data_IF_485000205227
#
_entry.id   IF_485000205227
#
_cell.length_a   1.000
_cell.length_b   1.000
_cell.length_c   1.000
_cell.angle_alpha   90.00
_cell.angle_beta   90.00
_cell.angle_gamma   90.00
#
_symmetry.space_group_name_H-M   'P 1'
#
loop_
_entity.id
_entity.type
_entity.pdbx_description
1 polymer ?
2 non-polymer ?
3 water ?
#
# COMPACT_ATOMS: atom_id res chain seq x y z
N UNK A 3 16.16 -18.25 8.62
CA UNK A 3 15.66 -18.28 7.26
C UNK A 3 16.68 -18.74 6.24
N UNK A 4 16.19 -19.29 5.11
CA UNK A 4 17.03 -19.63 3.97
C UNK A 4 17.77 -18.38 3.49
N UNK A 5 18.87 -18.52 2.77
CA UNK A 5 19.56 -17.37 2.15
C UNK A 5 18.73 -16.78 1.03
N UNK A 6 18.60 -15.46 0.93
CA UNK A 6 17.94 -14.90 -0.26
C UNK A 6 18.69 -15.38 -1.51
N UNK A 7 17.93 -15.56 -2.57
CA UNK A 7 18.43 -16.05 -3.83
C UNK A 7 18.53 -14.93 -4.84
N UNK A 8 19.72 -14.36 -5.01
CA UNK A 8 19.84 -13.20 -5.92
C UNK A 8 19.71 -13.59 -7.39
N UNK A 9 20.15 -14.80 -7.78
CA UNK A 9 19.97 -15.25 -9.15
C UNK A 9 18.46 -15.33 -9.49
N UNK A 10 17.73 -15.89 -8.52
CA UNK A 10 16.27 -15.94 -8.65
C UNK A 10 15.65 -14.54 -8.73
N UNK A 11 16.07 -13.62 -7.88
CA UNK A 11 15.60 -12.25 -7.94
C UNK A 11 15.91 -11.63 -9.29
N UNK A 12 17.11 -11.84 -9.80
CA UNK A 12 17.48 -11.31 -11.10
C UNK A 12 16.55 -11.83 -12.18
N UNK A 13 16.22 -13.13 -12.13
CA UNK A 13 15.30 -13.72 -13.13
C UNK A 13 13.90 -13.10 -13.02
N UNK A 14 13.42 -12.85 -11.80
CA UNK A 14 12.13 -12.25 -11.64
C UNK A 14 12.09 -10.90 -12.35
N UNK A 15 13.08 -10.05 -12.07
CA UNK A 15 13.07 -8.73 -12.67
C UNK A 15 13.17 -8.83 -14.20
N UNK A 16 14.04 -9.75 -14.67
CA UNK A 16 14.17 -9.83 -16.13
C UNK A 16 12.88 -10.30 -16.77
N UNK A 17 12.16 -11.22 -16.10
CA UNK A 17 10.86 -11.64 -16.61
C UNK A 17 9.87 -10.49 -16.61
N UNK A 18 9.83 -9.71 -15.53
CA UNK A 18 8.94 -8.57 -15.50
C UNK A 18 9.22 -7.60 -16.65
N UNK A 19 10.47 -7.32 -16.99
CA UNK A 19 10.75 -6.48 -18.17
C UNK A 19 10.22 -7.13 -19.45
N UNK A 20 10.39 -8.44 -19.57
CA UNK A 20 9.92 -9.15 -20.79
C UNK A 20 8.42 -9.06 -20.93
N UNK A 21 7.72 -8.82 -19.81
CA UNK A 21 6.27 -8.77 -19.82
C UNK A 21 5.71 -7.36 -19.92
N UNK A 22 6.56 -6.35 -19.92
CA UNK A 22 6.12 -4.99 -20.14
C UNK A 22 6.44 -3.97 -19.07
N UNK A 23 7.14 -4.37 -18.01
CA UNK A 23 7.59 -3.35 -17.04
C UNK A 23 8.78 -2.61 -17.65
N UNK A 24 8.76 -1.27 -17.72
CA UNK A 24 9.97 -0.58 -18.16
C UNK A 24 11.16 -0.83 -17.26
N UNK A 25 10.91 -0.90 -15.96
CA UNK A 25 11.88 -1.10 -14.93
C UNK A 25 11.31 -1.91 -13.82
N UNK A 26 12.21 -2.62 -13.12
CA UNK A 26 11.76 -3.42 -11.96
C UNK A 26 12.94 -3.54 -11.03
N UNK A 27 12.69 -3.52 -9.70
CA UNK A 27 13.81 -3.55 -8.75
C UNK A 27 13.34 -4.14 -7.44
N UNK A 28 14.31 -4.48 -6.59
CA UNK A 28 14.02 -5.09 -5.31
C UNK A 28 15.19 -4.85 -4.38
N UNK A 29 14.85 -4.62 -3.10
CA UNK A 29 15.84 -4.52 -2.01
C UNK A 29 15.45 -5.43 -0.89
N UNK A 30 16.39 -6.23 -0.42
CA UNK A 30 16.20 -7.07 0.78
C UNK A 30 17.12 -6.55 1.87
N UNK A 31 16.56 -6.36 3.07
CA UNK A 31 17.41 -6.15 4.22
C UNK A 31 17.33 -7.48 4.97
N UNK A 32 18.43 -8.24 4.89
CA UNK A 32 18.53 -9.53 5.54
C UNK A 32 19.34 -9.40 6.82
N UNK A 33 18.67 -8.96 7.87
CA UNK A 33 19.28 -8.86 9.19
C UNK A 33 20.65 -8.14 9.11
N UNK A 34 20.66 -7.03 8.39
CA UNK A 34 21.87 -6.21 8.31
C UNK A 34 22.75 -6.45 7.10
N UNK A 35 22.41 -7.41 6.24
CA UNK A 35 23.11 -7.60 4.95
C UNK A 35 22.14 -7.23 3.86
N UNK A 36 22.53 -6.31 2.98
CA UNK A 36 21.63 -5.82 1.98
C UNK A 36 21.76 -6.61 0.70
N UNK A 37 20.63 -6.82 0.04
CA UNK A 37 20.59 -7.32 -1.32
C UNK A 37 19.85 -6.27 -2.17
N UNK A 38 20.39 -5.91 -3.33
CA UNK A 38 19.72 -4.85 -4.15
C UNK A 38 19.96 -5.15 -5.59
N UNK A 39 18.86 -5.21 -6.35
CA UNK A 39 18.93 -5.49 -7.77
C UNK A 39 17.91 -4.59 -8.49
N UNK A 40 18.24 -4.22 -9.73
CA UNK A 40 17.33 -3.42 -10.56
C UNK A 40 17.62 -3.73 -12.02
N UNK A 41 16.60 -3.66 -12.85
CA UNK A 41 16.83 -3.78 -14.29
C UNK A 41 15.89 -2.84 -15.01
N UNK A 42 16.37 -2.25 -16.10
CA UNK A 42 15.53 -1.40 -16.90
C UNK A 42 15.60 0.05 -16.53
N UNK A 43 14.49 0.75 -16.89
CA UNK A 43 14.50 2.22 -16.93
C UNK A 43 13.48 2.82 -15.99
N UNK A 44 13.92 3.90 -15.35
CA UNK A 44 13.06 4.77 -14.57
C UNK A 44 12.23 5.68 -15.49
N UNK A 45 12.84 6.11 -16.61
CA UNK A 45 12.16 7.00 -17.55
C UNK A 45 12.41 6.35 -18.91
N UNK A 46 11.36 5.84 -19.53
CA UNK A 46 11.50 5.10 -20.78
C UNK A 46 11.77 5.98 -21.97
N UNK A 47 11.42 7.28 -21.85
CA UNK A 47 11.63 8.20 -22.97
C UNK A 47 13.07 8.68 -22.97
N UNK A 48 13.62 9.00 -21.80
CA UNK A 48 14.99 9.46 -21.72
C UNK A 48 15.97 8.31 -21.61
N UNK A 49 15.52 7.14 -21.21
CA UNK A 49 16.41 5.98 -21.00
C UNK A 49 17.07 5.94 -19.66
N UNK A 50 16.80 6.86 -18.73
CA UNK A 50 17.50 6.86 -17.45
C UNK A 50 17.22 5.56 -16.71
N UNK A 51 18.27 4.91 -16.22
CA UNK A 51 18.11 3.62 -15.58
C UNK A 51 17.39 3.72 -14.24
N UNK A 52 16.61 2.69 -13.92
CA UNK A 52 15.99 2.59 -12.61
C UNK A 52 17.01 2.07 -11.61
N UNK A 53 16.87 2.51 -10.36
CA UNK A 53 17.78 2.10 -9.30
C UNK A 53 17.02 1.97 -7.99
N UNK A 54 17.54 1.18 -7.06
CA UNK A 54 16.79 0.95 -5.82
C UNK A 54 16.71 2.18 -4.95
N UNK A 55 17.39 3.27 -5.23
CA UNK A 55 17.19 4.52 -4.46
C UNK A 55 16.13 5.42 -5.09
N UNK A 56 15.56 5.05 -6.23
CA UNK A 56 14.52 5.89 -6.82
C UNK A 56 13.26 5.91 -5.99
N UNK A 57 12.72 7.08 -5.73
CA UNK A 57 11.44 7.18 -5.04
C UNK A 57 10.31 6.75 -5.98
N UNK A 58 9.19 6.35 -5.35
CA UNK A 58 8.04 5.90 -6.15
C UNK A 58 6.78 6.00 -5.31
N UNK A 59 5.64 5.86 -5.98
CA UNK A 59 4.33 5.85 -5.32
C UNK A 59 4.00 4.45 -4.83
N UNK A 60 3.74 4.33 -3.53
CA UNK A 60 3.58 3.00 -2.92
C UNK A 60 2.12 2.50 -2.93
N UNK A 61 1.21 3.36 -3.40
CA UNK A 61 -0.17 2.90 -3.49
C UNK A 61 -0.71 2.46 -2.15
N UNK A 62 -1.43 1.33 -2.13
CA UNK A 62 -2.17 0.91 -0.97
C UNK A 62 -1.28 0.46 0.19
N UNK A 63 0.04 0.41 0.03
CA UNK A 63 0.93 0.27 1.20
C UNK A 63 0.66 1.40 2.19
N UNK A 64 0.14 2.52 1.70
CA UNK A 64 -0.29 3.62 2.56
C UNK A 64 -1.20 3.18 3.66
N UNK A 65 -2.04 2.16 3.39
CA UNK A 65 -3.01 1.73 4.44
C UNK A 65 -2.26 1.30 5.68
N UNK A 66 -1.09 0.71 5.57
CA UNK A 66 -0.36 0.29 6.75
C UNK A 66 0.10 1.49 7.55
N UNK A 67 0.50 2.57 6.89
CA UNK A 67 0.86 3.79 7.61
C UNK A 67 -0.37 4.36 8.33
N UNK A 68 -1.51 4.42 7.65
CA UNK A 68 -2.75 4.86 8.30
C UNK A 68 -3.11 3.98 9.47
N UNK A 69 -2.98 2.68 9.33
CA UNK A 69 -3.32 1.76 10.44
C UNK A 69 -2.37 2.00 11.60
N UNK A 70 -1.07 2.23 11.39
CA UNK A 70 -0.18 2.49 12.52
C UNK A 70 -0.63 3.72 13.27
N UNK A 71 -0.99 4.80 12.55
CA UNK A 71 -1.43 6.00 13.26
C UNK A 71 -2.66 5.68 14.10
N UNK A 72 -3.67 5.04 13.51
CA UNK A 72 -4.89 4.72 14.26
C UNK A 72 -4.61 3.85 15.46
N UNK A 73 -3.70 2.88 15.33
CA UNK A 73 -3.41 1.98 16.49
C UNK A 73 -2.65 2.72 17.57
N UNK A 74 -1.83 3.70 17.22
CA UNK A 74 -1.23 4.56 18.26
C UNK A 74 -2.33 5.38 18.96
N UNK A 75 -3.33 5.84 18.20
CA UNK A 75 -4.45 6.53 18.87
C UNK A 75 -5.19 5.60 19.80
N UNK A 76 -5.31 4.32 19.46
CA UNK A 76 -5.93 3.34 20.41
C UNK A 76 -5.06 3.22 21.65
N UNK A 77 -3.74 3.10 21.51
CA UNK A 77 -2.82 3.09 22.65
C UNK A 77 -3.02 4.28 23.58
N UNK A 78 -3.28 5.43 22.99
CA UNK A 78 -3.44 6.72 23.68
C UNK A 78 -4.85 6.85 24.25
N UNK A 79 -5.74 5.91 23.99
CA UNK A 79 -7.06 5.99 24.61
C UNK A 79 -8.01 6.88 23.83
N UNK A 80 -7.67 7.31 22.61
CA UNK A 80 -8.47 8.23 21.83
C UNK A 80 -9.42 7.56 20.85
N UNK A 81 -9.27 6.25 20.74
CA UNK A 81 -10.00 5.46 19.75
C UNK A 81 -10.24 4.09 20.33
N UNK A 82 -11.41 3.52 20.21
CA UNK A 82 -11.73 2.15 20.58
C UNK A 82 -12.04 1.43 19.27
N UNK A 83 -11.30 0.34 19.02
CA UNK A 83 -11.52 -0.40 17.78
C UNK A 83 -12.93 -0.94 17.63
N UNK A 84 -13.59 -1.24 18.76
CA UNK A 84 -14.94 -1.81 18.62
C UNK A 84 -16.06 -0.81 18.76
N UNK A 85 -15.70 0.50 18.85
CA UNK A 85 -16.76 1.52 18.78
C UNK A 85 -17.17 1.72 17.32
N UNK A 86 -18.37 2.21 17.15
CA UNK A 86 -18.90 2.61 15.87
C UNK A 86 -18.10 3.70 15.21
N UNK A 87 -17.90 3.67 13.91
CA UNK A 87 -17.30 4.80 13.23
C UNK A 87 -18.11 6.05 13.48
N UNK A 88 -19.45 5.93 13.47
CA UNK A 88 -20.32 7.10 13.70
C UNK A 88 -20.17 7.68 15.10
N UNK A 89 -19.63 6.95 16.07
CA UNK A 89 -19.32 7.57 17.36
C UNK A 89 -18.41 8.76 17.20
N UNK A 90 -17.41 8.62 16.29
CA UNK A 90 -16.42 9.62 16.09
C UNK A 90 -16.73 10.57 14.94
N UNK A 91 -17.38 10.13 13.91
CA UNK A 91 -17.74 10.90 12.73
C UNK A 91 -19.25 10.88 12.57
N UNK A 92 -20.05 11.62 13.37
CA UNK A 92 -21.50 11.39 13.46
C UNK A 92 -22.14 11.62 12.10
N UNK A 93 -23.08 10.75 11.80
CA UNK A 93 -23.83 10.84 10.57
C UNK A 93 -23.03 10.36 9.38
N UNK A 94 -21.78 9.85 9.56
CA UNK A 94 -20.98 9.56 8.35
C UNK A 94 -21.57 8.39 7.58
N UNK A 95 -21.79 7.28 8.29
CA UNK A 95 -22.18 6.02 7.63
C UNK A 95 -23.64 5.70 7.88
N UNK A 96 -24.29 5.03 6.96
CA UNK A 96 -25.71 4.74 7.14
C UNK A 96 -26.04 3.69 8.19
N UNK A 97 -25.05 3.00 8.74
CA UNK A 97 -25.25 1.96 9.73
C UNK A 97 -24.37 2.38 10.91
N UNK A 98 -25.00 2.63 12.05
CA UNK A 98 -24.33 2.84 13.31
C UNK A 98 -23.53 1.65 13.78
N UNK A 99 -23.80 0.44 13.29
CA UNK A 99 -23.08 -0.71 13.87
C UNK A 99 -21.77 -0.99 13.17
N UNK A 100 -21.45 -0.26 12.10
CA UNK A 100 -20.14 -0.46 11.47
C UNK A 100 -19.07 0.09 12.39
N UNK A 101 -18.13 -0.76 12.75
CA UNK A 101 -17.10 -0.35 13.69
C UNK A 101 -15.75 -0.06 13.05
N UNK A 102 -14.88 0.57 13.85
CA UNK A 102 -13.54 0.92 13.39
C UNK A 102 -12.77 -0.35 13.01
N UNK A 103 -12.86 -1.39 13.80
CA UNK A 103 -12.17 -2.63 13.51
C UNK A 103 -12.63 -3.22 12.17
N UNK A 104 -13.95 -3.18 11.95
CA UNK A 104 -14.51 -3.70 10.68
C UNK A 104 -13.97 -2.90 9.51
N UNK A 105 -13.92 -1.56 9.66
CA UNK A 105 -13.35 -0.73 8.55
C UNK A 105 -11.92 -1.12 8.29
N UNK A 106 -11.12 -1.22 9.36
CA UNK A 106 -9.66 -1.44 9.18
C UNK A 106 -9.32 -2.82 8.61
N UNK A 107 -10.24 -3.77 8.70
CA UNK A 107 -10.02 -5.14 8.25
C UNK A 107 -10.85 -5.45 6.99
N UNK A 108 -11.47 -4.42 6.39
CA UNK A 108 -12.29 -4.59 5.16
C UNK A 108 -13.45 -5.53 5.38
N UNK A 109 -14.05 -5.44 6.56
CA UNK A 109 -15.26 -6.21 6.86
C UNK A 109 -16.47 -5.28 7.07
N UNK A 110 -16.40 -4.07 6.55
CA UNK A 110 -17.45 -3.10 6.81
C UNK A 110 -18.63 -3.14 5.83
N UNK A 111 -18.41 -3.77 4.66
CA UNK A 111 -19.38 -3.74 3.59
C UNK A 111 -19.39 -2.45 2.77
N UNK A 112 -18.53 -1.46 3.11
CA UNK A 112 -18.59 -0.20 2.33
C UNK A 112 -18.15 -0.42 0.89
N UNK A 113 -18.90 0.06 -0.07
CA UNK A 113 -18.60 -0.11 -1.49
C UNK A 113 -17.36 0.65 -1.85
N UNK A 114 -16.52 0.09 -2.69
CA UNK A 114 -15.30 0.73 -3.14
C UNK A 114 -15.60 1.66 -4.32
N UNK A 115 -15.58 2.99 -4.08
CA UNK A 115 -15.89 4.04 -5.07
C UNK A 115 -14.95 3.90 -6.27
N UNK A 116 -13.74 3.30 -6.07
CA UNK A 116 -12.81 3.29 -7.18
C UNK A 116 -13.32 2.37 -8.28
N UNK A 117 -14.24 1.46 -8.02
CA UNK A 117 -14.84 0.68 -9.08
C UNK A 117 -15.68 1.52 -10.06
N UNK A 118 -16.08 2.70 -9.63
CA UNK A 118 -16.78 3.68 -10.48
C UNK A 118 -15.88 4.76 -11.10
N UNK A 119 -14.61 4.73 -10.76
CA UNK A 119 -13.63 5.62 -11.35
C UNK A 119 -12.83 4.95 -12.49
N UNK A 120 -12.56 3.64 -12.35
CA UNK A 120 -11.56 3.04 -13.23
C UNK A 120 -12.13 1.90 -14.08
N UNK A 121 -13.41 2.00 -14.38
CA UNK A 121 -13.99 1.04 -15.31
C UNK A 121 -13.25 1.00 -16.65
N UNK A 122 -12.74 2.12 -17.12
CA UNK A 122 -11.73 2.18 -18.22
C UNK A 122 -10.45 2.71 -17.63
N UNK A 123 -9.33 2.02 -17.80
CA UNK A 123 -8.13 2.34 -17.04
C UNK A 123 -7.57 3.72 -17.37
N UNK A 124 -7.24 3.95 -18.64
CA UNK A 124 -6.63 5.25 -18.96
C UNK A 124 -7.65 6.37 -18.89
N UNK A 125 -8.85 6.25 -19.46
CA UNK A 125 -9.81 7.35 -19.26
C UNK A 125 -10.04 7.64 -17.80
N UNK A 126 -10.14 6.62 -16.94
CA UNK A 126 -10.35 6.88 -15.52
C UNK A 126 -9.18 7.61 -14.89
N UNK A 127 -7.98 7.23 -15.26
CA UNK A 127 -6.79 7.96 -14.78
C UNK A 127 -6.86 9.41 -15.26
N UNK A 128 -7.18 9.65 -16.52
CA UNK A 128 -7.27 11.02 -17.01
C UNK A 128 -8.36 11.80 -16.27
N UNK A 129 -9.39 11.10 -15.80
CA UNK A 129 -10.47 11.82 -15.09
C UNK A 129 -10.01 12.23 -13.71
N UNK A 130 -9.30 11.37 -12.97
CA UNK A 130 -9.01 11.70 -11.56
C UNK A 130 -7.67 12.35 -11.36
N UNK A 131 -6.74 12.29 -12.33
CA UNK A 131 -5.33 12.58 -11.97
C UNK A 131 -5.12 13.99 -11.49
N UNK A 132 -5.90 14.93 -11.95
CA UNK A 132 -5.76 16.34 -11.58
C UNK A 132 -6.92 16.85 -10.77
N UNK A 133 -7.69 15.94 -10.17
CA UNK A 133 -8.78 16.32 -9.30
C UNK A 133 -8.33 16.34 -7.85
N UNK A 134 -8.93 17.23 -7.07
CA UNK A 134 -8.78 17.27 -5.63
C UNK A 134 -10.14 16.93 -5.01
N UNK A 135 -10.19 15.90 -4.20
CA UNK A 135 -11.37 15.45 -3.50
C UNK A 135 -11.27 15.74 -2.01
N UNK A 136 -12.35 16.07 -1.33
CA UNK A 136 -12.35 15.95 0.11
C UNK A 136 -12.53 14.48 0.49
N UNK A 137 -12.17 14.18 1.76
CA UNK A 137 -12.55 12.84 2.26
C UNK A 137 -14.05 12.59 2.10
N UNK A 138 -14.85 13.58 2.52
CA UNK A 138 -16.30 13.41 2.45
C UNK A 138 -16.75 13.14 1.01
N UNK A 139 -16.10 13.79 0.01
CA UNK A 139 -16.53 13.51 -1.36
C UNK A 139 -16.45 12.06 -1.70
N UNK A 140 -15.33 11.45 -1.26
CA UNK A 140 -15.12 10.02 -1.60
C UNK A 140 -16.10 9.15 -0.85
N UNK A 141 -16.36 9.46 0.43
CA UNK A 141 -17.36 8.70 1.18
C UNK A 141 -18.72 8.79 0.49
N UNK A 142 -19.10 10.00 0.12
CA UNK A 142 -20.42 10.17 -0.56
C UNK A 142 -20.47 9.35 -1.82
N UNK A 143 -19.38 9.28 -2.62
CA UNK A 143 -19.36 8.44 -3.80
C UNK A 143 -19.59 6.98 -3.44
N UNK A 144 -18.97 6.49 -2.42
CA UNK A 144 -19.20 5.11 -1.98
C UNK A 144 -20.66 4.91 -1.62
N UNK A 145 -21.21 5.84 -0.84
CA UNK A 145 -22.54 5.64 -0.22
C UNK A 145 -23.65 5.74 -1.23
N UNK A 146 -23.37 6.21 -2.46
CA UNK A 146 -24.35 6.11 -3.54
C UNK A 146 -24.75 4.67 -3.79
N UNK A 147 -23.91 3.69 -3.42
CA UNK A 147 -24.17 2.30 -3.61
C UNK A 147 -24.55 1.78 -2.20
N UNK A 148 -25.45 0.82 -2.10
CA UNK A 148 -25.71 0.09 -0.87
C UNK A 148 -24.42 -0.59 -0.48
N UNK A 149 -24.30 -0.79 0.82
CA UNK A 149 -23.21 -1.69 1.27
C UNK A 149 -23.34 -3.03 0.57
N UNK A 150 -22.22 -3.75 0.52
CA UNK A 150 -22.22 -5.02 -0.21
C UNK A 150 -22.51 -6.22 0.69
N UNK A 151 -22.46 -6.05 1.98
CA UNK A 151 -22.68 -7.10 2.98
C UNK A 151 -22.97 -6.47 4.34
N UNK A 152 -23.50 -7.19 5.32
CA UNK A 152 -23.73 -6.75 6.69
C UNK A 152 -22.47 -6.32 7.43
N UNK A 153 -22.49 -5.42 8.41
CA UNK A 153 -21.23 -5.03 9.07
C UNK A 153 -20.54 -6.23 9.73
N UNK A 154 -19.27 -6.32 9.41
CA UNK A 154 -18.46 -7.33 10.03
C UNK A 154 -18.60 -8.66 9.35
N UNK A 155 -19.56 -8.83 8.42
CA UNK A 155 -19.90 -10.16 7.94
C UNK A 155 -19.05 -10.84 6.87
N UNK A 156 -18.26 -10.17 6.08
CA UNK A 156 -17.54 -10.66 4.90
C UNK A 156 -16.28 -9.82 4.64
N UNK A 157 -15.19 -10.38 4.20
CA UNK A 157 -14.01 -9.61 3.75
C UNK A 157 -14.29 -9.12 2.33
N UNK A 158 -14.14 -7.80 2.15
CA UNK A 158 -14.30 -7.22 0.82
C UNK A 158 -13.40 -5.97 0.81
N UNK A 159 -12.27 -6.06 0.17
CA UNK A 159 -11.32 -4.96 0.20
C UNK A 159 -12.00 -3.71 -0.36
N UNK A 160 -11.82 -2.60 0.32
CA UNK A 160 -12.41 -1.36 -0.16
C UNK A 160 -11.58 -0.17 0.26
N UNK A 161 -11.15 0.61 -0.75
CA UNK A 161 -10.42 1.86 -0.48
C UNK A 161 -11.20 2.76 0.44
N UNK A 162 -12.54 2.71 0.39
CA UNK A 162 -13.37 3.57 1.20
C UNK A 162 -13.02 3.43 2.67
N UNK A 163 -12.67 2.18 3.08
CA UNK A 163 -12.36 1.95 4.50
C UNK A 163 -11.21 2.83 4.95
N UNK A 164 -10.18 3.04 4.07
CA UNK A 164 -9.04 3.84 4.50
C UNK A 164 -9.16 5.31 4.15
N UNK A 165 -10.18 5.72 3.43
CA UNK A 165 -10.68 7.09 3.41
C UNK A 165 -11.31 7.39 4.79
N UNK A 166 -12.16 6.50 5.30
CA UNK A 166 -12.65 6.64 6.67
C UNK A 166 -11.46 6.74 7.64
N UNK A 167 -10.46 5.92 7.46
CA UNK A 167 -9.31 5.95 8.35
C UNK A 167 -8.70 7.36 8.41
N UNK A 168 -8.49 7.95 7.23
CA UNK A 168 -7.93 9.31 7.18
C UNK A 168 -8.79 10.31 7.91
N UNK A 169 -10.10 10.20 7.69
CA UNK A 169 -11.04 11.13 8.35
C UNK A 169 -10.99 11.01 9.85
N UNK A 170 -10.87 9.75 10.32
CA UNK A 170 -10.77 9.54 11.76
C UNK A 170 -9.49 10.11 12.32
N UNK A 171 -8.37 9.91 11.60
CA UNK A 171 -7.11 10.49 12.08
C UNK A 171 -7.26 12.00 12.21
N UNK A 172 -7.78 12.63 11.16
CA UNK A 172 -7.79 14.09 11.18
C UNK A 172 -8.79 14.61 12.22
N UNK A 173 -9.92 13.94 12.40
CA UNK A 173 -10.88 14.43 13.39
C UNK A 173 -10.34 14.24 14.78
N UNK A 174 -9.78 13.09 15.10
CA UNK A 174 -9.39 12.83 16.49
C UNK A 174 -8.12 13.58 16.91
N UNK A 175 -7.25 13.90 15.97
CA UNK A 175 -5.98 14.57 16.26
C UNK A 175 -6.04 16.07 16.05
N UNK A 176 -7.01 16.53 15.25
CA UNK A 176 -6.99 17.93 14.87
C UNK A 176 -5.90 18.33 13.90
N UNK A 177 -5.22 17.33 13.32
CA UNK A 177 -4.12 17.60 12.40
C UNK A 177 -4.36 16.90 11.10
N UNK A 178 -3.58 17.29 10.11
CA UNK A 178 -3.64 16.61 8.80
C UNK A 178 -3.00 15.24 8.90
N UNK A 179 -3.41 14.34 8.00
CA UNK A 179 -2.72 13.06 7.97
C UNK A 179 -1.22 13.23 7.68
N UNK A 180 -0.86 14.21 6.84
CA UNK A 180 0.57 14.38 6.59
C UNK A 180 1.36 14.66 7.85
N UNK A 181 0.81 15.54 8.70
CA UNK A 181 1.44 15.86 9.98
C UNK A 181 1.56 14.62 10.86
N UNK A 182 0.50 13.82 10.95
CA UNK A 182 0.48 12.63 11.82
C UNK A 182 1.46 11.59 11.28
N UNK A 183 1.48 11.37 9.95
CA UNK A 183 2.46 10.45 9.41
C UNK A 183 3.87 10.90 9.73
N UNK A 184 4.10 12.21 9.56
CA UNK A 184 5.44 12.71 9.79
C UNK A 184 5.88 12.54 11.23
N UNK A 185 5.01 12.95 12.17
CA UNK A 185 5.42 12.95 13.57
C UNK A 185 5.45 11.56 14.18
N UNK A 186 4.58 10.67 13.74
CA UNK A 186 4.45 9.37 14.40
C UNK A 186 5.26 8.30 13.68
N UNK A 187 5.66 8.51 12.43
CA UNK A 187 6.30 7.45 11.64
C UNK A 187 7.53 7.97 10.92
N UNK A 188 7.38 8.98 10.06
CA UNK A 188 8.48 9.31 9.17
C UNK A 188 9.68 9.86 9.91
N UNK A 189 9.43 10.77 10.84
CA UNK A 189 10.53 11.37 11.60
C UNK A 189 11.11 10.34 12.56
N UNK A 190 10.34 9.67 13.43
CA UNK A 190 10.98 8.73 14.37
C UNK A 190 11.79 7.65 13.68
N UNK A 191 11.42 7.18 12.50
CA UNK A 191 12.14 6.11 11.80
C UNK A 191 13.16 6.69 10.84
N UNK A 192 13.28 8.03 10.77
CA UNK A 192 14.20 8.68 9.85
C UNK A 192 13.98 8.22 8.41
N UNK A 193 12.74 8.23 7.96
CA UNK A 193 12.40 7.80 6.58
C UNK A 193 12.58 8.97 5.63
N UNK A 194 13.82 9.24 5.23
CA UNK A 194 14.20 10.44 4.49
C UNK A 194 13.73 10.42 3.06
N UNK A 195 13.27 9.27 2.55
CA UNK A 195 12.70 9.21 1.21
C UNK A 195 11.17 9.12 1.17
N UNK A 196 10.56 9.34 2.33
CA UNK A 196 9.14 9.06 2.45
C UNK A 196 8.38 10.36 2.68
N UNK A 197 7.29 10.52 1.91
CA UNK A 197 6.55 11.77 1.88
C UNK A 197 5.08 11.51 1.71
N UNK A 198 4.31 12.49 2.13
CA UNK A 198 2.86 12.58 1.85
C UNK A 198 2.62 14.05 1.48
N UNK A 199 2.47 14.27 0.19
CA UNK A 199 2.45 15.64 -0.34
C UNK A 199 1.12 16.02 -0.94
N UNK A 200 0.13 15.15 -0.84
CA UNK A 200 -1.20 15.41 -1.41
C UNK A 200 -1.67 16.83 -1.13
N UNK A 201 -2.23 17.54 -2.09
CA UNK A 201 -2.51 17.09 -3.48
C UNK A 201 -1.43 17.45 -4.48
N UNK A 202 -0.19 17.73 -4.02
CA UNK A 202 0.86 18.01 -4.99
C UNK A 202 1.10 16.80 -5.89
N UNK A 203 1.41 17.08 -7.14
CA UNK A 203 1.63 16.07 -8.18
C UNK A 203 3.09 15.75 -8.40
N UNK A 204 4.01 16.54 -7.86
CA UNK A 204 5.44 16.32 -8.00
C UNK A 204 5.92 15.24 -7.02
N UNK A 205 6.75 14.34 -7.54
CA UNK A 205 7.47 13.42 -6.63
C UNK A 205 8.81 14.03 -6.26
N UNK A 206 9.03 14.34 -4.98
CA UNK A 206 10.31 15.02 -4.65
C UNK A 206 11.50 14.13 -4.93
N UNK A 207 12.56 14.76 -5.46
CA UNK A 207 13.81 14.08 -5.69
C UNK A 207 13.75 13.13 -6.85
N UNK A 208 14.84 12.36 -7.01
CA UNK A 208 14.96 11.40 -8.12
C UNK A 208 13.99 10.27 -7.92
N UNK A 209 13.23 9.96 -8.96
CA UNK A 209 12.16 9.02 -8.86
C UNK A 209 12.02 8.19 -10.10
N UNK A 210 11.42 7.01 -9.93
CA UNK A 210 10.97 6.24 -11.07
C UNK A 210 9.70 6.90 -11.62
N UNK A 211 9.60 7.05 -12.93
CA UNK A 211 8.35 7.44 -13.54
C UNK A 211 7.46 6.21 -13.55
N UNK A 212 6.15 6.46 -13.55
CA UNK A 212 5.17 5.36 -13.66
C UNK A 212 4.59 5.29 -15.02
N UNK A 213 4.35 4.10 -15.51
CA UNK A 213 3.84 3.89 -16.86
C UNK A 213 2.61 3.02 -16.82
N UNK A 214 1.47 3.64 -17.08
CA UNK A 214 0.20 2.93 -17.03
C UNK A 214 0.00 2.20 -18.33
N UNK A 215 -0.28 0.88 -18.21
CA UNK A 215 -0.53 0.04 -19.37
C UNK A 215 -1.99 0.27 -19.79
N UNK A 216 -2.28 0.53 -21.05
CA UNK A 216 -3.67 0.73 -21.45
C UNK A 216 -4.43 -0.60 -21.49
N UNK A 217 -5.77 -0.54 -21.52
CA UNK A 217 -6.56 -1.77 -21.58
C UNK A 217 -6.39 -2.45 -22.92
N UNK A 218 -6.02 -1.73 -23.97
CA UNK A 218 -5.87 -2.39 -25.27
C UNK A 218 -4.51 -3.05 -25.35
N UNK A 219 -4.50 -4.35 -25.58
CA UNK A 219 -3.22 -5.07 -25.61
C UNK A 219 -2.35 -4.42 -26.67
N UNK A 220 -1.07 -4.25 -26.32
CA UNK A 220 -0.11 -3.65 -27.24
C UNK A 220 -0.14 -2.16 -27.34
N UNK A 221 -1.03 -1.47 -26.65
CA UNK A 221 -1.16 -0.03 -26.76
C UNK A 221 0.02 0.65 -26.10
N UNK A 222 0.29 1.88 -26.54
CA UNK A 222 1.35 2.71 -26.01
C UNK A 222 1.15 3.01 -24.53
N UNK A 223 2.25 2.96 -23.79
CA UNK A 223 2.20 3.26 -22.36
C UNK A 223 1.99 4.76 -22.14
N UNK A 224 1.28 5.04 -21.03
CA UNK A 224 0.94 6.41 -20.62
C UNK A 224 1.80 6.77 -19.40
N UNK A 225 2.49 7.91 -19.46
CA UNK A 225 3.23 8.38 -18.29
C UNK A 225 2.24 8.84 -17.24
N UNK A 226 2.17 8.13 -16.11
CA UNK A 226 1.20 8.42 -15.07
C UNK A 226 1.88 8.92 -13.78
N UNK A 227 3.12 9.34 -13.90
CA UNK A 227 3.93 9.71 -12.74
C UNK A 227 3.30 10.78 -11.86
N UNK A 228 2.84 11.87 -12.50
CA UNK A 228 2.46 13.08 -11.76
C UNK A 228 0.96 13.19 -11.67
N UNK A 229 0.39 12.98 -10.48
CA UNK A 229 -1.03 13.00 -10.25
C UNK A 229 -1.24 13.35 -8.78
N UNK A 230 -2.46 13.78 -8.43
CA UNK A 230 -2.71 14.22 -7.04
C UNK A 230 -2.83 13.03 -6.12
N UNK A 231 -3.25 11.86 -6.64
CA UNK A 231 -3.66 10.71 -5.84
C UNK A 231 -4.74 11.09 -4.84
N UNK A 232 -5.52 12.12 -5.17
CA UNK A 232 -6.56 12.61 -4.22
C UNK A 232 -7.72 11.65 -4.12
N UNK A 233 -7.85 10.77 -5.15
CA UNK A 233 -8.86 9.71 -5.11
C UNK A 233 -8.54 8.65 -4.09
N UNK A 234 -7.30 8.66 -3.53
CA UNK A 234 -6.95 7.64 -2.52
C UNK A 234 -6.52 8.26 -1.19
N UNK A 235 -5.68 9.29 -1.17
CA UNK A 235 -5.27 9.94 0.08
C UNK A 235 -4.76 8.94 1.09
N UNK A 236 -5.33 8.80 2.26
CA UNK A 236 -4.89 7.91 3.32
C UNK A 236 -5.08 6.43 2.97
N UNK A 237 -5.67 6.12 1.81
CA UNK A 237 -5.71 4.75 1.26
C UNK A 237 -4.59 4.49 0.28
N UNK A 238 -3.88 5.54 -0.22
CA UNK A 238 -2.93 5.28 -1.29
C UNK A 238 -1.92 6.32 -1.67
N UNK A 239 -1.74 7.47 -1.03
CA UNK A 239 -0.91 8.55 -1.61
C UNK A 239 0.51 8.65 -1.06
N UNK A 240 1.03 7.75 -0.24
CA UNK A 240 2.43 7.89 0.25
C UNK A 240 3.42 7.64 -0.89
N UNK A 241 4.52 8.38 -0.84
CA UNK A 241 5.70 8.21 -1.64
C UNK A 241 6.81 7.65 -0.78
N UNK A 242 7.57 6.68 -1.27
CA UNK A 242 8.67 6.14 -0.44
C UNK A 242 9.76 5.55 -1.34
N UNK A 243 10.60 4.75 -0.71
CA UNK A 243 11.71 4.05 -1.36
C UNK A 243 11.75 2.64 -0.82
N UNK A 244 12.48 1.78 -1.53
CA UNK A 244 12.65 0.38 -1.04
C UNK A 244 13.30 0.35 0.33
N UNK A 245 14.32 1.17 0.55
CA UNK A 245 14.98 1.19 1.87
C UNK A 245 13.99 1.61 2.95
N UNK A 246 13.19 2.66 2.68
CA UNK A 246 12.28 3.16 3.76
C UNK A 246 11.15 2.20 4.03
N UNK A 247 10.61 1.53 3.00
CA UNK A 247 9.53 0.59 3.29
C UNK A 247 10.11 -0.61 4.06
N UNK A 248 11.33 -1.04 3.74
CA UNK A 248 11.98 -2.09 4.52
C UNK A 248 12.10 -1.65 5.98
N UNK A 249 12.60 -0.43 6.20
CA UNK A 249 12.73 0.07 7.57
C UNK A 249 11.39 0.10 8.27
N UNK A 250 10.38 0.59 7.60
CA UNK A 250 9.02 0.69 8.20
C UNK A 250 8.50 -0.68 8.59
N UNK A 251 8.43 -1.64 7.66
CA UNK A 251 7.81 -2.91 8.04
C UNK A 251 8.69 -3.68 9.03
N UNK A 252 10.03 -3.54 9.01
CA UNK A 252 10.84 -4.16 10.06
C UNK A 252 10.53 -3.56 11.43
N UNK A 253 10.39 -2.24 11.47
CA UNK A 253 10.04 -1.56 12.73
C UNK A 253 8.67 -1.98 13.24
N UNK A 254 7.73 -2.13 12.31
CA UNK A 254 6.37 -2.57 12.72
C UNK A 254 6.45 -3.95 13.33
N UNK A 255 7.02 -4.91 12.58
CA UNK A 255 6.95 -6.31 13.02
C UNK A 255 7.79 -6.56 14.24
N UNK A 256 8.85 -5.77 14.45
CA UNK A 256 9.74 -5.94 15.62
C UNK A 256 9.22 -5.19 16.82
N UNK A 257 8.05 -4.55 16.74
CA UNK A 257 7.36 -3.97 17.88
C UNK A 257 7.72 -2.56 18.24
N UNK A 258 8.22 -1.76 17.29
CA UNK A 258 8.65 -0.40 17.57
C UNK A 258 7.59 0.69 17.41
N UNK A 259 6.43 0.35 16.83
CA UNK A 259 5.51 1.41 16.40
C UNK A 259 4.21 1.46 17.18
N UNK A 260 4.01 0.57 18.16
CA UNK A 260 2.79 0.57 18.96
C UNK A 260 2.98 -0.42 20.10
N UNK A 261 2.03 -0.48 21.02
CA UNK A 261 2.10 -1.48 22.11
C UNK A 261 2.02 -2.87 21.51
N UNK A 262 2.48 -3.85 22.28
CA UNK A 262 2.32 -5.27 21.90
C UNK A 262 0.85 -5.60 21.74
N UNK A 263 -0.02 -5.06 22.59
CA UNK A 263 -1.44 -5.39 22.48
C UNK A 263 -2.00 -4.95 21.14
N UNK A 264 -1.66 -3.74 20.70
CA UNK A 264 -2.20 -3.25 19.43
C UNK A 264 -1.57 -3.96 18.24
N UNK A 265 -0.29 -4.36 18.30
CA UNK A 265 0.26 -5.14 17.20
C UNK A 265 -0.44 -6.46 17.09
N UNK A 266 -0.83 -7.05 18.25
CA UNK A 266 -1.59 -8.29 18.21
C UNK A 266 -2.95 -8.08 17.55
N UNK A 267 -3.61 -6.95 17.83
CA UNK A 267 -4.88 -6.68 17.15
C UNK A 267 -4.65 -6.53 15.64
N UNK A 268 -3.57 -5.86 15.27
CA UNK A 268 -3.26 -5.66 13.84
C UNK A 268 -3.08 -6.97 13.11
N UNK A 269 -2.65 -8.02 13.81
CA UNK A 269 -2.32 -9.34 13.26
C UNK A 269 -3.43 -10.35 13.49
N UNK A 270 -4.65 -9.93 13.82
CA UNK A 270 -5.80 -10.88 13.87
C UNK A 270 -6.29 -11.06 12.47
N UNK A 271 -6.03 -12.21 11.87
CA UNK A 271 -6.20 -12.37 10.43
C UNK A 271 -7.63 -12.76 10.06
N UNK A 272 -8.16 -11.98 9.11
CA UNK A 272 -9.35 -12.32 8.38
C UNK A 272 -8.91 -13.07 7.13
N UNK A 273 -9.49 -14.19 6.78
CA UNK A 273 -9.15 -14.91 5.59
C UNK A 273 -9.43 -14.12 4.33
N UNK A 274 -8.41 -14.07 3.47
CA UNK A 274 -8.52 -13.47 2.12
C UNK A 274 -8.69 -14.59 1.12
N UNK A 275 -7.77 -15.55 1.21
CA UNK A 275 -7.84 -16.75 0.37
C UNK A 275 -7.02 -17.81 1.09
N UNK A 276 -6.77 -18.95 0.50
CA UNK A 276 -6.16 -20.05 1.25
C UNK A 276 -4.69 -19.75 1.59
N UNK A 277 -4.05 -18.72 0.99
CA UNK A 277 -2.65 -18.44 1.37
C UNK A 277 -2.47 -17.02 1.83
N UNK A 278 -3.57 -16.33 2.17
CA UNK A 278 -3.49 -14.91 2.55
C UNK A 278 -4.51 -14.54 3.61
N UNK A 279 -4.09 -13.60 4.45
CA UNK A 279 -4.96 -12.98 5.43
C UNK A 279 -4.85 -11.46 5.36
N UNK A 280 -5.83 -10.82 6.01
CA UNK A 280 -5.83 -9.36 6.20
C UNK A 280 -6.08 -9.03 7.66
N UNK A 281 -5.24 -8.21 8.26
CA UNK A 281 -5.34 -7.88 9.70
C UNK A 281 -6.06 -6.53 9.79
N UNK A 282 -5.33 -5.56 10.37
CA UNK A 282 -5.84 -4.17 10.38
C UNK A 282 -4.84 -3.39 9.55
N UNK A 283 -5.19 -3.10 8.30
CA UNK A 283 -4.30 -2.40 7.39
C UNK A 283 -3.00 -3.18 7.14
N UNK A 284 -3.06 -4.50 7.06
CA UNK A 284 -1.84 -5.34 7.04
C UNK A 284 -2.23 -6.61 6.33
N UNK A 285 -1.37 -7.08 5.42
CA UNK A 285 -1.57 -8.35 4.73
C UNK A 285 -0.60 -9.42 5.24
N UNK A 286 -1.08 -10.66 5.21
CA UNK A 286 -0.25 -11.82 5.41
C UNK A 286 -0.24 -12.66 4.13
N UNK A 287 0.97 -13.03 3.69
CA UNK A 287 1.11 -13.93 2.56
C UNK A 287 1.88 -15.15 3.02
N UNK A 288 1.33 -16.33 2.65
CA UNK A 288 1.96 -17.60 3.02
C UNK A 288 2.74 -18.14 1.84
N UNK A 289 4.04 -18.30 2.00
CA UNK A 289 4.97 -18.67 0.92
C UNK A 289 5.13 -20.17 0.83
N UNK A 290 5.61 -20.59 -0.32
CA UNK A 290 5.59 -21.98 -0.68
C UNK A 290 6.40 -22.82 0.30
N UNK A 291 7.42 -22.27 0.92
CA UNK A 291 8.33 -23.02 1.80
C UNK A 291 7.86 -23.01 3.26
N UNK A 292 6.61 -22.60 3.46
CA UNK A 292 5.96 -22.62 4.78
C UNK A 292 6.33 -21.44 5.67
N UNK A 293 6.83 -20.35 5.13
CA UNK A 293 7.16 -19.09 5.78
C UNK A 293 5.96 -18.17 5.50
N UNK A 294 5.42 -17.46 6.46
CA UNK A 294 4.52 -16.35 6.22
C UNK A 294 5.26 -15.03 6.36
N UNK A 295 4.83 -14.07 5.54
CA UNK A 295 5.41 -12.69 5.58
C UNK A 295 4.29 -11.69 5.66
N UNK A 296 4.62 -10.49 6.12
CA UNK A 296 3.64 -9.52 6.61
C UNK A 296 3.94 -8.15 6.06
N UNK A 297 2.93 -7.44 5.54
CA UNK A 297 3.19 -6.15 4.93
C UNK A 297 2.02 -5.74 4.06
N UNK A 298 2.29 -5.22 2.88
CA UNK A 298 1.19 -4.79 2.03
C UNK A 298 1.68 -4.70 0.60
N UNK A 299 0.73 -4.83 -0.32
CA UNK A 299 0.91 -4.54 -1.72
C UNK A 299 0.32 -3.17 -2.09
N UNK A 300 0.77 -2.66 -3.20
CA UNK A 300 0.19 -1.45 -3.76
C UNK A 300 0.12 -1.50 -5.26
N UNK A 301 -0.98 -0.91 -5.77
CA UNK A 301 -1.19 -0.62 -7.17
C UNK A 301 -1.69 0.82 -7.21
N UNK A 302 -0.92 1.68 -7.82
CA UNK A 302 -1.35 3.04 -8.15
C UNK A 302 -0.87 3.24 -9.59
N UNK A 303 -1.43 4.15 -10.34
CA UNK A 303 -1.21 4.10 -11.79
C UNK A 303 0.28 4.19 -12.11
N UNK A 304 0.73 3.14 -12.80
CA UNK A 304 2.12 3.05 -13.18
C UNK A 304 3.09 2.45 -12.20
N UNK A 305 2.61 1.97 -11.03
CA UNK A 305 3.50 1.41 -9.99
C UNK A 305 2.86 0.24 -9.30
N UNK A 306 3.57 -0.88 -9.31
CA UNK A 306 3.24 -2.06 -8.50
C UNK A 306 4.30 -2.24 -7.40
N UNK A 307 3.86 -2.30 -6.16
CA UNK A 307 4.74 -2.44 -5.00
C UNK A 307 4.40 -3.68 -4.20
N UNK A 308 5.42 -4.40 -3.75
CA UNK A 308 5.30 -5.41 -2.70
C UNK A 308 6.23 -5.02 -1.56
N UNK A 309 5.76 -5.00 -0.32
CA UNK A 309 6.62 -4.65 0.80
C UNK A 309 6.23 -5.54 1.96
N UNK A 310 7.13 -6.49 2.32
CA UNK A 310 6.81 -7.51 3.30
C UNK A 310 8.02 -7.82 4.19
N UNK A 311 7.75 -8.19 5.42
CA UNK A 311 8.80 -8.56 6.38
C UNK A 311 8.44 -9.88 7.04
N UNK A 312 9.47 -10.52 7.59
CA UNK A 312 9.26 -11.73 8.41
C UNK A 312 8.60 -11.36 9.71
N UNK A 313 8.13 -12.37 10.45
CA UNK A 313 7.35 -12.12 11.68
C UNK A 313 8.07 -11.24 12.71
N UNK A 314 9.40 -11.44 12.80
CA UNK A 314 10.18 -10.67 13.78
C UNK A 314 10.84 -9.42 13.20
N UNK A 315 10.53 -9.11 11.93
CA UNK A 315 11.04 -7.94 11.26
C UNK A 315 12.51 -8.05 10.83
N UNK A 316 13.18 -9.20 11.06
CA UNK A 316 14.62 -9.21 10.76
C UNK A 316 14.93 -9.29 9.28
N UNK A 317 14.04 -9.80 8.46
CA UNK A 317 14.25 -9.72 7.01
C UNK A 317 13.08 -8.97 6.40
N UNK A 318 13.35 -8.02 5.54
CA UNK A 318 12.30 -7.26 4.86
C UNK A 318 12.67 -7.14 3.42
N UNK A 319 11.65 -7.07 2.56
CA UNK A 319 11.81 -7.00 1.14
C UNK A 319 10.82 -6.00 0.56
N UNK A 320 11.30 -5.15 -0.31
CA UNK A 320 10.45 -4.27 -1.07
C UNK A 320 10.82 -4.37 -2.55
N UNK A 321 9.80 -4.62 -3.40
CA UNK A 321 9.96 -4.76 -4.81
C UNK A 321 9.00 -3.77 -5.49
N UNK A 322 9.44 -3.23 -6.63
CA UNK A 322 8.70 -2.20 -7.37
C UNK A 322 8.90 -2.49 -8.85
N UNK A 323 7.82 -2.45 -9.60
CA UNK A 323 7.86 -2.40 -11.06
C UNK A 323 7.11 -1.13 -11.47
N UNK A 324 7.68 -0.34 -12.37
CA UNK A 324 7.01 0.93 -12.73
C UNK A 324 6.07 0.79 -13.90
N UNK A 325 5.19 -0.20 -13.80
CA UNK A 325 3.96 -0.20 -14.59
C UNK A 325 2.79 -0.63 -13.69
N UNK A 326 1.58 -0.45 -14.20
CA UNK A 326 0.42 -1.10 -13.61
C UNK A 326 -0.52 -1.43 -14.74
N UNK A 327 -1.64 -2.07 -14.37
CA UNK A 327 -2.60 -2.64 -15.32
C UNK A 327 -1.93 -3.63 -16.25
N UNK A 328 -1.05 -4.46 -15.67
CA UNK A 328 -0.32 -5.51 -16.36
C UNK A 328 -0.24 -6.69 -15.40
N UNK A 329 -1.22 -7.59 -15.49
CA UNK A 329 -1.32 -8.58 -14.43
C UNK A 329 -0.14 -9.56 -14.56
N UNK A 330 0.43 -9.77 -15.75
CA UNK A 330 1.59 -10.65 -15.79
C UNK A 330 2.70 -10.07 -14.95
N UNK A 331 2.94 -8.76 -15.09
CA UNK A 331 4.00 -8.14 -14.25
C UNK A 331 3.65 -8.23 -12.79
N UNK A 332 2.41 -7.97 -12.42
CA UNK A 332 2.01 -8.07 -11.01
C UNK A 332 2.32 -9.46 -10.44
N UNK A 333 1.87 -10.48 -11.17
CA UNK A 333 2.09 -11.87 -10.76
C UNK A 333 3.59 -12.18 -10.70
N UNK A 334 4.33 -11.75 -11.68
CA UNK A 334 5.76 -12.03 -11.65
C UNK A 334 6.45 -11.41 -10.45
N UNK A 335 6.11 -10.15 -10.16
CA UNK A 335 6.78 -9.43 -9.07
C UNK A 335 6.51 -10.08 -7.73
N UNK A 336 5.40 -10.76 -7.54
CA UNK A 336 5.17 -11.49 -6.30
C UNK A 336 6.24 -12.54 -6.04
N UNK A 337 6.89 -13.05 -7.12
CA UNK A 337 7.90 -14.09 -6.95
C UNK A 337 9.13 -13.57 -6.22
N UNK A 338 9.31 -12.22 -6.13
CA UNK A 338 10.43 -11.74 -5.34
C UNK A 338 10.34 -12.17 -3.90
N UNK A 339 9.12 -12.37 -3.38
CA UNK A 339 8.99 -12.82 -2.00
C UNK A 339 9.50 -14.24 -1.83
N UNK A 340 9.17 -15.12 -2.81
CA UNK A 340 9.70 -16.47 -2.80
C UNK A 340 11.22 -16.46 -2.84
N UNK A 341 11.82 -15.74 -3.80
CA UNK A 341 13.27 -15.79 -3.87
C UNK A 341 13.93 -15.20 -2.67
N UNK A 342 13.35 -14.10 -2.13
CA UNK A 342 13.99 -13.42 -1.01
C UNK A 342 13.84 -14.12 0.33
N UNK A 343 12.73 -14.80 0.56
CA UNK A 343 12.48 -15.48 1.83
C UNK A 343 12.70 -16.99 1.75
N UNK A 344 12.27 -17.66 0.69
CA UNK A 344 12.44 -19.09 0.56
C UNK A 344 13.78 -19.47 -0.04
N UNK A 345 14.43 -18.60 -0.78
CA UNK A 345 15.74 -18.90 -1.34
C UNK A 345 15.69 -19.88 -2.49
N UNK A 346 16.88 -20.40 -2.80
CA UNK A 346 17.01 -21.31 -3.96
C UNK A 346 16.23 -22.56 -3.70
N UNK A 347 15.46 -23.01 -4.69
CA UNK A 347 14.52 -24.13 -4.57
C UNK A 347 15.27 -25.47 -4.61
X LIG B 1 -3.02 -0.12 -3.98
X LIG B 1 -4.06 -0.02 -3.47
X LIG B 1 -4.90 -2.24 -3.17
X LIG B 1 -4.27 -3.25 -4.01
X LIG B 1 -3.49 -4.23 -3.05
X LIG B 1 -2.66 -4.92 -3.65
X LIG B 1 -3.85 -4.27 -1.84
X LIG B 1 -5.45 -3.88 -4.81
X LIG B 1 -4.96 -4.62 -6.02
X LIG B 1 -6.25 -4.87 -3.98
X LIG B 1 -6.50 -2.41 -5.24
X LIG B 1 -5.96 -1.47 -3.83
X LIG B 1 -5.42 -0.07 -4.09
X LIG B 1 -5.26 0.31 -5.48
X LIG B 1 -6.28 0.84 -6.16
X LIG B 1 -7.32 1.27 -5.62
X LIG B 1 -5.99 1.20 -7.60
X LIG B 1 -6.72 0.28 -8.60
X LIG B 1 -7.82 0.70 -9.28
X LIG B 1 -8.38 -0.13 -10.24
X LIG B 1 -7.75 -1.32 -10.50
X LIG B 1 -6.69 -1.83 -9.81
X LIG B 1 -6.14 -1.00 -8.88
#
# INVERSE_FOLDING_TARGET
ADLPAPDDTGLQAVLHTALSQGAPGAMVRVDDNGTIHQLSEGVADRATGRAITTTDRFRVGSVTKSFSAVVLLQLVDEGKLDLDASVNTYLPGLLPDDRITVRQVMSHRSGLYDYTNDMFAQTVPGFESVRNKVFSYQDLITLSLKHGVTNAPGAAYSYSNTNFVVAGMLIEKLTGHSVATEYQNRIFTPLNLTDTFYVHPDTVIPGTHANGYLTPDEAGGALVDSTEQTVSWAQSAGAVISSTQDLDTFFSALMSGQLMSAAQLAQMQQWTTVNSTQGYGLGLRRRDLSCGISVYGHTGTVQGYYTYAFASKDGKRSVTALANTSNNVNVLNTMARTLESAFCGKPTT
PNM O8 C7 N4 C3 C11 O13 O12 C2 C10 C9 S1 C5 C6 N14 C15 O16 C17 C18 C19 C20 C21 C22 C23
#
